data_IF_803049183836
#
_entry.id   IF_803049183836
#
_cell.length_a   1.000
_cell.length_b   1.000
_cell.length_c   1.000
_cell.angle_alpha   90.00
_cell.angle_beta   90.00
_cell.angle_gamma   90.00
#
_symmetry.space_group_name_H-M   'P 1'
#
loop_
_entity.id
_entity.type
_entity.pdbx_description
1 polymer ?
#
# COMPACT_ATOMS: atom_id res chain seq x y z
N UNK A 1 -12.08 1.06 -7.45
CA UNK A 1 -11.36 -0.02 -7.45
C UNK A 1 -12.23 -1.47 -6.84
N UNK A 2 -11.61 -3.00 -7.46
CA UNK A 2 -12.78 -4.01 -6.91
C UNK A 2 -12.85 -4.08 -5.41
N UNK A 3 -12.14 -3.58 -4.62
CA UNK A 3 -12.13 -3.43 -3.17
C UNK A 3 -13.37 -3.17 -2.58
N UNK A 4 -14.18 -2.15 -2.74
CA UNK A 4 -15.50 -1.77 -2.58
C UNK A 4 -16.57 -2.51 -2.66
N UNK A 5 -16.48 -3.29 -4.01
CA UNK A 5 -18.23 -4.10 -4.11
C UNK A 5 -17.44 -5.54 -3.54
N UNK A 6 -16.77 -5.65 -2.74
CA UNK A 6 -16.45 -7.43 -2.34
C UNK A 6 -15.53 -7.57 -0.62
N UNK A 7 -15.98 -8.14 -0.24
CA UNK A 7 -15.15 -7.96 1.50
C UNK A 7 -13.68 -9.00 1.90
N UNK A 8 -14.29 -9.87 0.66
CA UNK A 8 -12.95 -10.77 0.13
C UNK A 8 -11.68 -10.77 -0.78
N UNK A 9 -11.93 -9.22 -1.07
CA UNK A 9 -10.60 -8.74 -2.09
C UNK A 9 -9.92 -7.45 -1.67
N UNK A 10 -8.95 -7.92 -1.44
CA UNK A 10 -7.62 -6.63 -1.15
C UNK A 10 -6.72 -6.33 -2.25
N UNK A 11 -6.05 -5.14 -2.05
CA UNK A 11 -5.19 -4.78 -3.21
C UNK A 11 -3.59 -4.72 -2.52
N UNK A 12 -2.43 -5.13 -3.25
CA UNK A 12 -0.96 -4.51 -2.90
C UNK A 12 -0.77 -4.12 -3.73
N UNK A 13 -0.03 -3.69 -3.18
CA UNK A 13 1.52 -2.13 -3.39
C UNK A 13 2.64 -3.13 -4.79
N UNK A 14 2.38 -4.04 -4.20
CA UNK A 14 3.61 -5.02 -5.05
C UNK A 14 3.89 -4.22 -6.23
N UNK A 15 5.37 -4.59 -6.67
CA UNK A 15 6.02 -3.81 -7.86
C UNK A 15 6.79 -2.36 -7.92
N UNK A 16 7.84 -2.11 -9.20
CA UNK A 16 8.09 -1.04 -9.08
C UNK A 16 7.34 0.17 -8.93
N UNK A 17 6.07 -0.01 -9.71
CA UNK A 17 5.03 0.97 -9.77
C UNK A 17 5.31 1.64 -10.89
N UNK A 18 6.02 1.49 -12.22
CA UNK A 18 6.79 2.34 -12.93
C UNK A 18 6.07 2.63 -14.16
N UNK A 19 4.76 1.61 -14.01
CA UNK A 19 3.89 1.70 -15.19
C UNK A 19 2.63 3.46 -14.70
N UNK A 20 3.24 3.81 -13.88
CA UNK A 20 2.63 5.37 -13.29
C UNK A 20 2.92 6.35 -14.50
N UNK A 21 4.44 5.84 -14.57
CA UNK A 21 5.12 7.25 -15.67
C UNK A 21 4.30 6.89 -16.77
N UNK A 22 3.85 6.18 -17.62
CA UNK A 22 2.76 5.88 -19.07
C UNK A 22 1.54 6.60 -18.52
N UNK A 23 1.15 6.39 -17.50
CA UNK A 23 -0.42 7.11 -17.58
C UNK A 23 -0.71 8.78 -18.01
N UNK A 24 -1.61 9.01 -18.83
CA UNK A 24 -2.03 10.49 -19.39
C UNK A 24 -2.17 11.22 -18.50
N UNK A 25 -2.28 11.20 -17.20
CA UNK A 25 -2.48 12.21 -15.96
C UNK A 25 -1.26 12.04 -15.12
N UNK A 26 -0.58 13.04 -14.37
CA UNK A 26 0.31 12.66 -13.44
C UNK A 26 -0.69 11.95 -12.30
N UNK A 27 0.47 10.06 -12.12
CA UNK A 27 -0.19 9.53 -11.19
C UNK A 27 1.11 9.10 -10.35
N UNK A 28 0.86 9.67 -9.06
CA UNK A 28 2.06 9.16 -7.90
C UNK A 28 1.63 8.31 -6.73
N UNK A 29 2.36 7.52 -6.17
CA UNK A 29 1.96 6.94 -5.26
C UNK A 29 1.48 7.31 -4.38
N UNK A 30 0.74 8.74 -3.75
CA UNK A 30 -0.05 9.11 -2.82
C UNK A 30 -1.18 9.23 -3.25
N UNK A 31 -1.73 9.26 -4.42
CA UNK A 31 -2.78 9.06 -5.39
C UNK A 31 -3.55 7.81 -5.45
N UNK A 32 -2.59 6.62 -5.80
CA UNK A 32 -2.89 5.95 -5.64
C UNK A 32 -3.30 5.25 -4.03
N UNK A 33 -2.50 5.36 -3.27
CA UNK A 33 -2.34 4.81 -2.12
C UNK A 33 -4.29 5.87 -1.62
N UNK A 34 -4.13 7.06 -1.87
CA UNK A 34 -5.43 7.83 -1.61
C UNK A 34 -6.69 6.99 -2.09
N UNK A 35 -6.63 6.24 -3.04
CA UNK A 35 -7.86 5.93 -4.07
C UNK A 35 -7.82 4.83 -3.55
N UNK A 36 -6.97 3.99 -2.73
CA UNK A 36 -7.23 2.42 -1.96
C UNK A 36 -7.71 2.86 -0.99
N UNK A 37 -6.82 3.33 -0.09
CA UNK A 37 -8.04 3.91 1.41
C UNK A 37 -9.01 3.98 0.72
N UNK A 38 -9.29 5.25 -0.16
CA UNK A 38 -11.27 5.82 -0.30
C UNK A 38 -12.13 3.90 -0.18
N UNK A 39 -11.19 3.23 -1.70
CA UNK A 39 -12.15 2.40 -1.47
C UNK A 39 -12.44 0.96 -0.87
N UNK A 40 -11.53 1.11 -0.03
CA UNK A 40 -11.58 0.11 0.92
C UNK A 40 -10.97 0.32 2.20
N UNK A 41 -10.04 1.40 2.54
CA UNK A 41 -9.56 1.74 3.79
C UNK A 41 -8.55 1.17 4.08
N UNK A 42 -7.32 0.87 4.97
CA UNK A 42 -6.35 0.87 5.48
C UNK A 42 -6.51 -1.45 5.46
N UNK A 43 -7.80 -1.48 6.52
CA UNK A 43 -7.71 -3.06 6.02
C UNK A 43 -8.11 -4.08 4.98
N UNK A 44 -7.76 -2.99 3.75
CA UNK A 44 -7.72 -4.01 2.59
C UNK A 44 -6.66 -3.49 1.57
N UNK A 45 -5.76 -2.76 2.09
CA UNK A 45 -4.33 -2.54 1.62
C UNK A 45 -3.25 -3.40 2.26
N UNK A 46 -2.53 -3.56 1.67
CA UNK A 46 -1.36 -4.59 1.93
C UNK A 46 -0.19 -3.95 0.73
N UNK A 47 0.92 -4.16 2.10
CA UNK A 47 2.26 -4.04 1.65
C UNK A 47 2.81 -4.80 0.76
N UNK A 48 3.30 -4.70 -0.27
CA UNK A 48 4.37 -5.51 -1.19
C UNK A 48 5.20 -4.51 -1.75
N UNK A 49 6.46 -5.28 -2.20
CA UNK A 49 8.22 -5.06 -2.65
C UNK A 49 7.88 -5.50 -4.65
N UNK A 50 7.90 -6.81 -4.42
CA UNK A 50 8.31 -7.78 -5.28
C UNK A 50 9.49 -7.97 -5.46
N UNK A 51 9.97 -8.00 -4.19
CA UNK A 51 11.20 -8.26 -4.20
C UNK A 51 11.36 -9.54 -4.70
N UNK A 52 12.74 -10.00 -5.13
CA UNK A 52 13.68 -11.46 -5.67
C UNK A 52 14.28 -12.03 -4.99
N UNK A 53 14.72 -13.02 -5.49
CA UNK A 53 16.18 -13.58 -5.09
C UNK A 53 17.53 -12.89 -5.45
N UNK A 54 18.56 -13.13 -5.36
CA UNK A 54 20.02 -12.03 -5.39
C UNK A 54 20.46 -12.30 -6.72
N UNK A 55 21.14 -11.23 -6.94
CA UNK A 55 21.61 -10.36 -6.36
C UNK A 55 20.48 -8.88 -6.35
N UNK A 56 19.28 -8.51 -6.55
CA UNK A 56 18.64 -8.21 -6.57
C UNK A 56 17.97 -7.46 -5.22
N UNK A 57 17.69 -8.94 -4.53
CA UNK A 57 17.14 -9.15 -2.80
C UNK A 57 16.15 -8.24 -2.91
N UNK A 58 15.77 -7.73 -1.39
CA UNK A 58 14.77 -7.19 -0.92
C UNK A 58 14.86 -5.72 -1.28
N UNK A 59 14.10 -5.38 -1.79
CA UNK A 59 13.57 -3.33 -2.28
C UNK A 59 13.24 -2.59 -1.73
N UNK A 60 14.50 -1.94 -0.68
CA UNK A 60 14.55 -1.20 0.49
C UNK A 60 13.56 0.44 0.10
N UNK A 61 13.91 0.66 -1.47
CA UNK A 61 13.80 2.32 -1.88
C UNK A 61 12.29 2.01 -2.35
N UNK A 62 11.58 0.53 -2.19
CA UNK A 62 10.21 0.71 -2.46
C UNK A 62 9.21 0.65 -1.33
N UNK A 63 9.96 -0.15 -0.17
CA UNK A 63 9.51 0.10 1.51
C UNK A 63 9.28 1.82 2.03
N UNK A 64 10.68 2.58 1.29
CA UNK A 64 10.98 4.06 1.67
C UNK A 64 9.86 4.98 1.20
N UNK A 65 9.69 4.56 -0.22
CA UNK A 65 8.77 5.17 -1.36
C UNK A 65 7.46 4.89 -0.41
N UNK A 66 7.01 3.78 -0.26
CA UNK A 66 5.08 3.64 0.05
C UNK A 66 4.93 4.15 1.14
N UNK A 67 5.94 3.73 2.31
CA UNK A 67 6.04 4.53 3.88
C UNK A 67 5.95 5.88 4.12
N UNK A 68 6.98 6.51 2.82
CA UNK A 68 6.84 8.35 2.55
C UNK A 68 5.38 8.17 2.35
N UNK A 69 4.76 7.91 0.92
CA UNK A 69 3.73 7.98 0.70
C UNK A 69 2.56 8.27 1.61
N UNK A 70 2.12 7.26 2.47
CA UNK A 70 1.41 6.80 3.74
C UNK A 70 1.18 7.81 4.40
N UNK A 71 2.73 7.66 5.20
CA UNK A 71 3.04 9.31 6.06
C UNK A 71 2.67 10.59 5.34
N UNK A 72 2.42 11.30 4.35
CA UNK A 72 2.35 12.22 4.01
C UNK A 72 0.54 12.37 3.48
N UNK A 73 0.10 10.93 3.85
CA UNK A 73 -1.73 11.37 3.94
C UNK A 73 -1.88 11.01 5.21
N UNK A 74 -1.13 10.57 6.34
CA UNK A 74 -1.48 10.84 7.87
C UNK A 74 -1.45 12.04 8.26
N UNK A 75 -0.56 12.47 7.43
CA UNK A 75 -0.50 14.51 7.87
C UNK A 75 -1.14 15.27 7.61
N UNK A 76 -2.17 15.46 6.41
CA UNK A 76 -3.16 15.68 5.81
C UNK A 76 -4.04 16.23 6.71
N UNK A 77 -4.50 17.67 6.63
CA UNK A 77 -5.61 18.51 7.29
C UNK A 77 -6.97 17.74 7.23
N UNK A 78 -7.18 16.52 7.08
CA UNK A 78 -8.74 15.37 7.23
C UNK A 78 -7.98 14.12 6.38
N UNK A 79 -7.26 13.47 7.52
CA UNK A 79 -6.13 12.39 6.87
C UNK A 79 -7.22 11.52 6.92
N UNK A 80 -6.83 10.40 5.70
CA UNK A 80 -7.68 9.11 5.33
C UNK A 80 -6.91 7.87 6.19
N UNK A 81 -5.75 8.19 7.12
CA UNK A 81 -5.05 6.78 7.75
C UNK A 81 -4.28 7.50 8.68
N UNK A 82 -4.30 6.72 9.90
CA UNK A 82 -3.78 7.35 10.93
C UNK A 82 -2.49 5.95 11.08
N UNK A 83 -2.10 6.18 11.98
CA UNK A 83 -0.48 5.45 12.57
C UNK A 83 -0.98 4.07 12.97
N UNK A 84 -1.97 3.77 13.61
CA UNK A 84 -2.80 2.40 13.56
C UNK A 84 -2.79 1.89 12.21
N UNK A 85 -3.13 2.79 11.04
CA UNK A 85 -4.28 2.33 9.43
C UNK A 85 -2.96 2.27 8.77
N UNK A 86 -1.63 2.73 9.60
CA UNK A 86 -0.38 2.59 8.69
C UNK A 86 0.38 1.26 9.09
N UNK A 87 0.07 0.86 10.15
CA UNK A 87 0.94 -0.42 11.01
C UNK A 87 -0.29 -1.62 10.36
N UNK A 88 -1.53 -1.81 10.39
CA UNK A 88 -2.06 -2.58 9.43
C UNK A 88 -1.88 -2.89 7.91
N UNK A 89 -1.48 -1.66 7.46
CA UNK A 89 -0.63 -2.20 5.79
C UNK A 89 0.13 -2.77 5.90
N UNK A 90 1.39 -2.56 6.65
CA UNK A 90 2.98 -2.76 6.50
C UNK A 90 2.77 -4.17 7.69
N UNK A 91 2.14 -4.68 7.90
CA UNK A 91 2.23 -5.55 8.73
C UNK A 91 0.51 -6.34 9.88
N UNK A 92 -0.05 -5.62 10.08
CA UNK A 92 -1.70 -6.00 10.82
C UNK A 92 -1.93 -6.88 9.70
N UNK A 93 -2.49 -6.42 8.63
CA UNK A 93 -3.30 -7.13 7.72
C UNK A 93 -2.69 -8.33 7.13
N UNK A 94 -1.12 -8.58 6.93
CA UNK A 94 -0.86 -9.74 6.11
C UNK A 94 -0.96 -11.02 7.29
N UNK A 95 -0.60 -10.67 8.72
CA UNK A 95 -0.76 -11.55 9.96
C UNK A 95 -1.85 -12.15 9.90
N UNK A 96 -3.02 -10.75 9.65
CA UNK A 96 -4.49 -11.72 10.30
C UNK A 96 -4.77 -12.40 9.05
N UNK A 97 -4.74 -12.06 7.77
CA UNK A 97 -5.07 -12.56 6.67
C UNK A 97 -4.43 -14.38 6.58
N UNK A 98 -2.99 -14.57 6.76
CA UNK A 98 -2.43 -15.60 7.00
C UNK A 98 -2.08 -16.65 8.24
N UNK A 99 -2.90 -16.05 9.13
CA UNK A 99 -3.34 -16.64 10.69
C UNK A 99 -1.49 -16.77 11.03
N UNK A 100 -0.55 -16.41 10.64
CA UNK A 100 0.89 -16.66 11.09
C UNK A 100 1.32 -15.88 12.16
N UNK A 101 1.95 -16.48 12.87
CA UNK A 101 2.02 -16.02 14.65
C UNK A 101 3.67 -15.87 14.44
N UNK A 102 4.46 -14.84 14.22
CA UNK A 102 5.65 -14.60 14.33
C UNK A 102 6.72 -14.91 16.20
#
# INVERSE_FOLDING_TARGET
MMQYQADNVYMDSSGSNSWMKYQSHPLDLKTIFRQALTAGGPDKTLFGTDSTFFPRGWRINILEAQYKALKELSEEEDPLIDEEGIGKIFRGNILRLTGFTP
#
